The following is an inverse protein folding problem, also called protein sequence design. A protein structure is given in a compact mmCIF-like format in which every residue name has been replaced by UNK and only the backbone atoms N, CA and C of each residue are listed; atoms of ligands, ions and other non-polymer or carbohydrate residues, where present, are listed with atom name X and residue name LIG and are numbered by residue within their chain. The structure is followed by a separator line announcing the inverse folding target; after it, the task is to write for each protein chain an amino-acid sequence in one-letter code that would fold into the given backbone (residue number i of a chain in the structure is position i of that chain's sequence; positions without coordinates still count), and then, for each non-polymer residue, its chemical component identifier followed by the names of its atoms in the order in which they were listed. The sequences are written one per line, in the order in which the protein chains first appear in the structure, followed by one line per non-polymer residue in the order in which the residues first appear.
data_IF_162245459371
#
_entry.id   IF_162245459371
#
_cell.length_a   1.000
_cell.length_b   1.000
_cell.length_c   1.000
_cell.angle_alpha   90.00
_cell.angle_beta   90.00
_cell.angle_gamma   90.00
#
_symmetry.space_group_name_H-M   'P 1'
#
loop_
_entity.id
_entity.type
_entity.pdbx_description
1 polymer ?
#
# COMPACT_ATOMS: atom_id res chain seq x y z
N UNK A 1 -7.83 -3.11 75.14
CA UNK A 1 -8.07 -3.73 73.59
C UNK A 1 -7.58 -2.82 72.57
N UNK A 2 -6.39 -3.44 71.85
CA UNK A 2 -6.30 -2.49 70.70
C UNK A 2 -6.73 -2.56 69.67
N UNK A 3 -7.50 -3.19 69.01
CA UNK A 3 -7.94 -3.99 67.55
C UNK A 3 -8.95 -3.18 67.08
N UNK A 4 -9.76 -2.11 67.31
CA UNK A 4 -10.37 -1.23 66.09
C UNK A 4 -9.84 -0.29 65.17
N UNK A 5 -8.13 0.08 65.63
CA UNK A 5 -8.00 1.37 65.19
C UNK A 5 -6.74 0.93 63.76
N UNK A 6 -6.71 -0.58 64.14
CA UNK A 6 -5.34 -0.82 62.99
C UNK A 6 -5.97 -1.55 61.89
N UNK A 7 -7.03 -1.93 61.79
CA UNK A 7 -8.15 -2.31 60.74
C UNK A 7 -8.44 -1.50 59.96
N UNK A 8 -8.69 0.01 60.57
CA UNK A 8 -9.09 1.14 59.83
C UNK A 8 -7.75 1.90 58.93
N UNK A 9 -6.74 1.48 59.66
CA UNK A 9 -5.50 2.19 58.81
C UNK A 9 -4.92 1.11 58.53
N UNK A 10 -4.59 -0.06 58.40
CA UNK A 10 -4.82 -1.35 57.23
C UNK A 10 -5.83 -0.98 55.92
N UNK A 11 -6.67 -1.11 56.08
CA UNK A 11 -7.53 -0.89 55.06
C UNK A 11 -7.26 0.39 54.15
N UNK A 12 -7.05 1.72 54.77
CA UNK A 12 -6.56 2.91 53.77
C UNK A 12 -5.41 2.48 53.00
N UNK A 13 -4.55 2.15 53.97
CA UNK A 13 -3.29 2.10 53.31
C UNK A 13 -3.70 1.06 52.12
N UNK A 14 -4.50 -0.27 52.26
CA UNK A 14 -4.20 -1.22 51.14
C UNK A 14 -5.10 -0.79 50.19
N UNK A 15 -6.17 0.69 49.97
CA UNK A 15 -6.80 1.23 49.07
C UNK A 15 -5.94 2.12 48.26
N UNK A 16 -5.37 2.73 49.23
CA UNK A 16 -4.24 3.65 48.36
C UNK A 16 -3.15 3.18 47.77
N UNK A 17 -2.58 2.32 48.09
CA UNK A 17 -1.58 1.63 47.43
C UNK A 17 -2.55 0.67 45.91
N UNK A 18 -3.23 0.61 46.03
CA UNK A 18 -4.52 -0.32 44.93
C UNK A 18 -4.64 1.14 44.07
N UNK A 19 -4.86 2.44 44.37
CA UNK A 19 -5.10 3.47 43.69
C UNK A 19 -3.46 4.16 43.10
N UNK A 20 -2.48 3.95 43.60
CA UNK A 20 -1.14 3.97 43.13
C UNK A 20 -0.91 3.03 41.72
N UNK A 21 -0.79 2.30 42.52
CA UNK A 21 -0.55 0.85 41.59
C UNK A 21 -1.38 1.06 40.07
N UNK A 22 -3.00 1.38 40.20
CA UNK A 22 -3.69 1.20 38.88
C UNK A 22 -3.55 2.58 38.02
N UNK A 23 -3.12 4.00 38.90
CA UNK A 23 -2.60 5.11 38.27
C UNK A 23 -1.35 4.98 37.49
N UNK A 24 -0.46 3.97 38.39
CA UNK A 24 1.15 3.92 37.56
C UNK A 24 0.41 3.01 36.49
N UNK A 25 0.02 2.10 35.90
CA UNK A 25 -0.13 0.97 35.22
C UNK A 25 -0.93 2.04 34.18
N UNK A 26 -2.40 2.82 34.54
CA UNK A 26 -2.74 4.16 33.37
C UNK A 26 -1.43 4.15 32.58
N UNK A 27 -0.46 5.03 33.53
CA UNK A 27 0.92 5.71 33.34
C UNK A 27 1.35 4.91 32.04
N UNK A 28 2.06 3.49 32.40
CA UNK A 28 2.40 2.99 31.18
C UNK A 28 1.60 2.71 30.23
N UNK A 29 0.44 2.35 30.09
CA UNK A 29 -0.16 2.15 28.75
C UNK A 29 -0.41 3.55 27.72
N UNK A 30 -0.21 4.62 28.39
CA UNK A 30 0.10 6.03 27.88
C UNK A 30 1.17 6.16 27.24
N UNK A 31 2.57 5.43 27.40
CA UNK A 31 3.79 5.69 26.99
C UNK A 31 3.61 4.41 25.27
N UNK A 32 3.38 3.25 25.51
CA UNK A 32 2.98 2.40 24.23
C UNK A 32 2.36 3.57 23.18
N UNK A 33 2.72 4.52 22.81
CA UNK A 33 2.57 4.82 21.46
C UNK A 33 3.29 3.96 20.31
N UNK A 34 2.10 3.20 19.52
CA UNK A 34 2.39 2.59 18.24
C UNK A 34 3.04 3.36 17.41
N UNK A 35 4.20 3.76 17.33
CA UNK A 35 4.98 4.23 15.84
C UNK A 35 4.33 3.30 14.86
N UNK A 36 3.09 3.96 14.61
CA UNK A 36 2.85 3.36 13.04
C UNK A 36 4.20 4.28 11.76
N UNK A 37 5.10 3.07 11.38
CA UNK A 37 5.62 3.55 10.25
C UNK A 37 4.54 4.45 9.58
N UNK A 38 5.00 5.63 8.46
CA UNK A 38 3.93 5.42 7.22
C UNK A 38 4.66 4.83 6.48
N UNK A 39 3.59 4.66 5.55
CA UNK A 39 3.13 3.48 4.32
C UNK A 39 4.27 3.47 3.60
N UNK A 40 5.24 2.43 2.65
CA UNK A 40 5.67 2.89 1.84
C UNK A 40 5.12 3.33 0.37
N UNK A 41 5.65 3.83 -0.51
CA UNK A 41 5.17 4.10 -1.59
C UNK A 41 4.79 2.96 -2.98
N UNK A 42 5.42 1.85 -2.16
CA UNK A 42 4.66 0.95 -2.88
C UNK A 42 3.69 0.54 -1.81
N UNK A 43 3.26 0.61 -1.11
CA UNK A 43 1.88 -0.11 -0.31
C UNK A 43 1.26 1.36 -0.65
N UNK A 44 1.40 2.13 -0.77
CA UNK A 44 0.19 3.60 -1.16
C UNK A 44 -0.10 3.38 -2.71
N UNK A 45 0.67 2.61 -3.75
CA UNK A 45 0.22 2.14 -4.99
C UNK A 45 -0.37 0.77 -4.95
N UNK A 46 0.02 -0.05 -4.47
CA UNK A 46 -0.78 -1.54 -3.81
C UNK A 46 -2.51 -0.72 -3.18
N UNK A 47 -2.38 0.11 -2.68
CA UNK A 47 -3.43 0.21 -1.54
C UNK A 47 -4.50 0.47 -3.04
N UNK A 48 -3.87 1.91 -3.59
CA UNK A 48 -4.88 2.81 -4.77
C UNK A 48 -5.36 1.45 -5.79
N UNK A 49 -4.78 0.46 -6.00
CA UNK A 49 -4.99 -0.34 -7.08
C UNK A 49 -6.52 -1.30 -6.31
N UNK A 50 -6.04 -1.63 -4.95
CA UNK A 50 -6.79 -2.31 -3.82
C UNK A 50 -7.95 -1.84 -3.92
N UNK A 51 -8.16 -0.88 -3.21
CA UNK A 51 -9.48 -0.04 -3.53
C UNK A 51 -10.19 0.22 -4.57
N UNK A 52 -9.84 0.13 -5.73
CA UNK A 52 -10.30 -0.16 -6.86
C UNK A 52 -10.68 -1.46 -7.82
N UNK A 53 -10.03 -2.36 -7.02
CA UNK A 53 -10.55 -3.93 -8.07
C UNK A 53 -10.35 -5.55 -7.27
N UNK A 54 -9.42 -5.11 -6.01
CA UNK A 54 -9.55 -5.97 -4.59
C UNK A 54 -10.99 -6.64 -4.69
N UNK A 55 -11.54 -7.88 -4.27
CA UNK A 55 -12.35 -8.26 -3.82
C UNK A 55 -12.09 -9.62 -3.00
N UNK A 56 -12.86 -10.12 -1.80
CA UNK A 56 -12.82 -11.35 -0.92
C UNK A 56 -12.36 -12.56 -2.45
N UNK A 57 -13.67 -12.70 -3.51
CA UNK A 57 -13.67 -13.91 -4.19
C UNK A 57 -12.78 -13.89 -5.32
N UNK A 58 -12.07 -12.57 -5.20
CA UNK A 58 -10.44 -12.48 -6.41
C UNK A 58 -9.55 -11.29 -5.91
N UNK A 59 -9.27 -11.89 -4.59
CA UNK A 59 -8.14 -10.96 -4.44
C UNK A 59 -6.79 -10.78 -5.28
N UNK A 60 -6.65 -9.58 -5.11
CA UNK A 60 -5.84 -8.68 -6.25
C UNK A 60 -4.35 -8.88 -5.71
N UNK A 61 -3.54 -9.32 -6.35
CA UNK A 61 -1.95 -9.15 -6.08
C UNK A 61 -1.30 -8.03 -6.76
N UNK A 62 -0.70 -7.69 -6.31
CA UNK A 62 -0.04 -6.62 -6.95
C UNK A 62 1.41 -6.52 -6.79
N UNK A 63 2.44 -6.85 -7.58
CA UNK A 63 3.81 -6.96 -7.71
C UNK A 63 4.60 -7.76 -9.67
N UNK A 64 5.22 -7.07 -9.85
CA UNK A 64 6.29 -6.53 -8.96
C UNK A 64 5.42 -4.63 -9.23
N UNK A 65 6.41 -3.79 -8.26
CA UNK A 65 5.91 -2.31 -8.32
C UNK A 65 7.05 -1.12 -8.97
N UNK A 66 7.57 -0.93 -9.16
CA UNK A 66 8.46 0.09 -9.79
C UNK A 66 8.08 1.43 -10.24
N UNK A 67 9.04 2.18 -9.57
CA UNK A 67 8.62 3.73 -9.25
C UNK A 67 9.92 4.74 -10.33
N UNK A 68 9.19 5.68 -11.14
CA UNK A 68 10.33 6.50 -11.49
C UNK A 68 9.56 7.99 -11.67
N UNK A 69 10.16 8.48 -11.37
CA UNK A 69 9.70 9.69 -10.53
C UNK A 69 8.46 9.83 -10.46
N UNK A 70 7.13 10.50 -10.63
CA UNK A 70 5.74 10.58 -10.52
C UNK A 70 5.08 9.04 -11.33
N UNK A 71 5.70 8.54 -11.59
CA UNK A 71 5.10 7.57 -12.46
C UNK A 71 5.42 5.85 -11.67
N UNK A 72 4.37 4.68 -11.73
CA UNK A 72 5.00 3.88 -11.47
C UNK A 72 4.70 2.50 -12.61
N UNK A 73 4.62 1.44 -12.56
CA UNK A 73 4.31 0.68 -13.07
C UNK A 73 4.52 -0.70 -12.43
N UNK A 74 2.79 -1.37 -12.25
CA UNK A 74 2.81 -2.50 -11.30
C UNK A 74 2.05 -3.66 -11.99
N UNK A 75 2.64 -4.50 -11.80
CA UNK A 75 2.10 -6.05 -11.83
C UNK A 75 0.91 -6.41 -11.25
N UNK A 76 -0.27 -6.91 -12.34
CA UNK A 76 -0.89 -6.98 -10.94
C UNK A 76 -1.38 -8.79 -11.65
N UNK A 77 -2.21 -9.61 -10.62
CA UNK A 77 -3.01 -10.56 -11.15
C UNK A 77 -4.41 -10.94 -9.47
N UNK A 78 -5.24 -11.21 -10.77
CA UNK A 78 -6.64 -12.01 -10.12
C UNK A 78 -7.04 -13.26 -10.69
N UNK A 79 -6.77 -14.36 -10.22
CA UNK A 79 -7.14 -15.35 -10.60
C UNK A 79 -6.45 -15.96 -11.86
N UNK A 80 -6.88 -16.28 -12.42
CA UNK A 80 -6.28 -16.38 -13.66
C UNK A 80 -5.89 -15.30 -14.67
N UNK A 81 -6.27 -13.96 -14.28
CA UNK A 81 -6.11 -12.75 -15.45
C UNK A 81 -4.98 -11.86 -14.57
N UNK A 82 -4.12 -11.33 -15.39
CA UNK A 82 -3.11 -10.64 -14.96
C UNK A 82 -2.95 -9.23 -15.74
N UNK A 83 -2.26 -8.19 -15.45
CA UNK A 83 -1.77 -7.33 -16.50
C UNK A 83 -1.05 -6.27 -15.98
N UNK A 84 -0.38 -5.05 -16.56
CA UNK A 84 0.51 -4.36 -15.90
C UNK A 84 -0.81 -2.53 -15.60
N UNK A 85 -0.45 -2.31 -14.95
CA UNK A 85 -0.83 -0.83 -14.49
C UNK A 85 0.22 0.19 -14.41
N UNK A 86 0.04 1.57 -15.41
CA UNK A 86 0.48 2.32 -15.11
C UNK A 86 -0.34 3.12 -14.49
N UNK A 87 0.70 4.11 -13.45
CA UNK A 87 0.11 5.19 -12.41
C UNK A 87 0.26 5.97 -12.45
N UNK A 88 0.08 7.23 -11.91
CA UNK A 88 0.76 8.71 -12.14
C UNK A 88 0.46 9.31 -10.65
N UNK A 89 1.87 10.07 -10.15
CA UNK A 89 0.90 10.82 -8.96
C UNK A 89 0.73 11.91 -9.09
N UNK A 90 -0.26 11.98 -8.83
CA UNK A 90 -0.40 13.72 -8.43
C UNK A 90 -0.52 14.45 -6.88
N UNK A 91 0.20 15.17 -6.51
CA UNK A 91 0.57 15.87 -5.08
C UNK A 91 0.41 14.70 -4.07
N UNK A 92 1.25 13.69 -4.71
CA UNK A 92 1.43 12.50 -3.98
C UNK A 92 0.58 11.71 -3.67
N UNK A 93 -0.24 11.42 -4.57
CA UNK A 93 -1.99 10.47 -4.50
C UNK A 93 -1.60 10.09 -5.87
N UNK A 94 -1.34 8.51 -5.80
CA UNK A 94 -1.29 8.01 -6.69
C UNK A 94 -2.49 7.26 -7.44
N UNK A 95 -2.89 7.43 -8.80
CA UNK A 95 -3.99 7.00 -9.45
C UNK A 95 -3.24 6.18 -10.53
N UNK A 96 -4.39 5.48 -11.33
CA UNK A 96 -4.76 4.36 -12.01
C UNK A 96 -4.68 5.66 -13.59
N UNK A 97 -3.75 5.40 -14.60
CA UNK A 97 -3.58 6.31 -15.37
C UNK A 97 -3.93 5.42 -17.02
N UNK A 98 -3.06 4.12 -16.59
CA UNK A 98 -3.50 3.31 -18.02
C UNK A 98 -3.39 1.65 -17.12
N UNK A 99 -4.14 0.88 -17.63
CA UNK A 99 -3.87 -0.49 -17.64
C UNK A 99 -3.70 -1.14 -18.61
N UNK A 100 -2.93 -2.16 -18.87
CA UNK A 100 -2.52 -2.84 -20.01
C UNK A 100 -2.18 -4.09 -20.18
N UNK A 101 -1.83 -4.75 -20.95
CA UNK A 101 -0.96 -6.02 -21.57
C UNK A 101 0.74 -5.68 -21.62
N UNK A 102 1.24 -6.62 -22.69
CA UNK A 102 2.25 -6.22 -22.96
C UNK A 102 2.77 -4.62 -23.42
N UNK A 103 1.84 -4.46 -23.65
CA UNK A 103 1.74 -3.02 -24.71
C UNK A 103 2.16 -2.05 -23.41
N UNK A 104 1.56 -1.63 -22.38
CA UNK A 104 2.42 -0.89 -21.17
C UNK A 104 3.79 -1.34 -20.44
N UNK A 105 5.00 -2.23 -21.69
CA UNK A 105 5.97 -2.20 -21.16
C UNK A 105 6.80 -1.98 -22.35
N UNK A 106 6.51 -0.55 -23.18
CA UNK A 106 7.08 -0.41 -24.25
C UNK A 106 7.13 1.35 -24.09
N UNK A 107 8.38 1.75 -24.39
CA UNK A 107 9.05 3.19 -24.08
C UNK A 107 8.25 3.88 -25.21
N UNK A 108 7.19 3.58 -26.38
CA UNK A 108 7.09 4.72 -27.05
C UNK A 108 5.63 4.70 -26.44
N UNK A 109 4.63 3.62 -25.88
CA UNK A 109 3.61 4.02 -25.08
C UNK A 109 3.74 4.46 -23.49
N UNK A 110 4.22 4.75 -23.03
CA UNK A 110 4.90 5.33 -22.20
C UNK A 110 5.31 6.70 -21.99
N UNK A 111 5.76 7.25 -23.52
CA UNK A 111 5.93 8.61 -24.24
C UNK A 111 5.20 9.10 -24.07
N UNK A 112 4.00 8.27 -24.59
CA UNK A 112 2.54 8.76 -25.39
C UNK A 112 1.56 8.97 -24.22
N UNK A 113 1.89 8.20 -22.75
CA UNK A 113 1.17 8.66 -21.67
C UNK A 113 2.16 9.59 -20.87
N UNK A 114 2.91 10.44 -20.99
CA UNK A 114 3.56 11.41 -21.17
C UNK A 114 4.91 11.48 -20.37
N UNK A 115 5.61 10.72 -20.10
CA UNK A 115 6.54 10.49 -19.59
C UNK A 115 7.74 11.16 -20.74
N UNK A 116 8.93 11.63 -19.89
CA UNK A 116 10.11 11.69 -20.63
C UNK A 116 10.37 10.32 -21.41
N UNK A 117 11.17 10.36 -22.78
CA UNK A 117 11.98 9.04 -23.30
C UNK A 117 12.79 8.53 -22.30
N UNK A 118 13.51 9.12 -21.52
CA UNK A 118 14.65 8.87 -20.30
C UNK A 118 13.82 8.06 -19.24
N UNK A 119 12.98 8.42 -18.97
CA UNK A 119 11.83 8.37 -17.47
C UNK A 119 11.46 6.82 -18.57
N UNK A 120 11.00 6.52 -19.62
CA UNK A 120 10.00 5.43 -19.78
C UNK A 120 11.05 3.98 -20.12
N UNK A 121 12.53 4.74 -20.71
CA UNK A 121 13.72 3.88 -20.46
C UNK A 121 13.67 3.20 -19.81
N UNK A 122 14.36 3.81 -18.64
CA UNK A 122 14.65 3.49 -17.28
C UNK A 122 13.34 2.67 -16.83
N UNK A 123 11.96 3.07 -16.87
CA UNK A 123 10.97 2.23 -16.02
C UNK A 123 10.74 0.95 -16.80
N UNK A 124 10.45 0.86 -18.01
CA UNK A 124 10.57 -0.30 -18.86
C UNK A 124 11.56 -1.21 -18.34
N UNK A 125 12.66 -1.04 -18.71
CA UNK A 125 14.10 -1.50 -18.26
C UNK A 125 13.99 -2.18 -16.83
N UNK A 126 13.95 -0.87 -15.66
CA UNK A 126 13.66 -1.82 -14.49
C UNK A 126 12.51 -2.88 -14.21
N UNK A 127 11.19 -2.46 -14.49
CA UNK A 127 10.34 -3.29 -14.83
C UNK A 127 10.65 -4.58 -15.56
N UNK A 128 11.25 -4.62 -16.36
CA UNK A 128 11.44 -6.12 -16.91
C UNK A 128 12.61 -6.96 -15.77
N UNK A 129 12.93 -6.35 -15.67
CA UNK A 129 14.06 -7.14 -14.25
C UNK A 129 13.01 -7.06 -13.21
N UNK A 130 12.60 -6.36 -12.60
CA UNK A 130 11.83 -6.31 -11.57
C UNK A 130 10.97 -7.93 -11.71
N UNK A 131 10.16 -7.98 -13.08
CA UNK A 131 9.38 -9.22 -13.37
C UNK A 131 10.10 -10.35 -13.93
N UNK A 132 11.19 -10.35 -14.28
CA UNK A 132 12.48 -11.47 -14.42
C UNK A 132 12.83 -12.21 -13.08
N UNK A 133 12.50 -11.75 -11.58
CA UNK A 133 12.59 -12.46 -10.49
C UNK A 133 11.17 -13.19 -10.07
N UNK A 134 9.67 -12.72 -10.76
CA UNK A 134 8.79 -13.47 -10.09
C UNK A 134 8.77 -14.68 -11.02
N UNK A 135 7.54 -15.94 -10.60
CA UNK A 135 7.80 -17.16 -11.24
C UNK A 135 7.24 -17.01 -12.39
N UNK A 136 7.69 -17.36 -13.54
CA UNK A 136 7.21 -17.53 -15.39
C UNK A 136 5.78 -17.62 -15.24
N UNK A 137 5.37 -18.46 -14.10
CA UNK A 137 3.44 -18.49 -14.20
C UNK A 137 3.01 -16.82 -14.12
N UNK A 138 3.49 -16.30 -13.31
CA UNK A 138 2.96 -15.42 -12.97
C UNK A 138 3.17 -14.22 -14.33
N UNK A 139 4.54 -14.08 -14.51
CA UNK A 139 4.25 -12.80 -15.38
C UNK A 139 3.95 -13.23 -16.51
N UNK A 140 3.83 -14.88 -17.04
CA UNK A 140 2.60 -15.39 -18.04
C UNK A 140 1.68 -14.55 -18.18
N UNK A 141 0.80 -14.03 -16.80
CA UNK A 141 -0.68 -13.62 -16.63
C UNK A 141 -0.96 -12.05 -17.14
N UNK A 142 0.58 -11.13 -16.92
CA UNK A 142 0.63 -10.04 -17.28
C UNK A 142 -0.18 -9.61 -19.08
N UNK A 143 0.61 -10.80 -19.94
CA UNK A 143 -0.07 -10.49 -21.32
C UNK A 143 -1.19 -10.55 -21.27
N UNK A 144 -1.89 -11.60 -20.18
CA UNK A 144 -3.48 -11.50 -20.69
C UNK A 144 -4.58 -10.26 -20.47
N UNK A 145 -4.29 -9.37 -20.05
CA UNK A 145 -4.92 -8.09 -20.10
C UNK A 145 -5.46 -7.73 -21.70
N UNK A 146 -4.50 -8.65 -22.53
CA UNK A 146 -5.10 -7.78 -24.13
C UNK A 146 -4.47 -6.08 -24.60
N UNK A 147 -5.40 -5.49 -25.43
CA UNK A 147 -5.07 -4.48 -25.41
C UNK A 147 -5.31 -3.41 -24.47
N UNK A 148 -4.27 -2.24 -24.72
CA UNK A 148 -3.89 -0.92 -23.48
C UNK A 148 -5.20 0.05 -23.23
N UNK A 149 -5.69 0.20 -21.86
CA UNK A 149 -6.91 0.79 -22.08
C UNK A 149 -6.39 1.98 -20.86
N UNK A 150 -6.69 3.40 -21.60
CA UNK A 150 -6.64 4.40 -20.81
C UNK A 150 -7.85 4.51 -19.72
N UNK A 151 -7.68 4.56 -18.39
CA UNK A 151 -8.49 4.85 -17.74
C UNK A 151 -8.59 6.55 -17.17
N UNK A 152 -10.34 6.82 -18.23
CA UNK A 152 -10.00 8.36 -17.88
C UNK A 152 -10.73 8.49 -16.76
N UNK A 153 -10.21 9.74 -15.94
CA UNK A 153 -10.91 10.07 -14.72
C UNK A 153 -11.44 11.48 -15.10
N UNK A 154 -11.40 11.93 -16.06
CA UNK A 154 -11.90 13.21 -15.86
C UNK A 154 -13.36 13.29 -16.72
N UNK A 155 -13.99 13.36 -15.41
CA UNK A 155 -15.67 14.10 -15.74
C UNK A 155 -15.42 15.22 -14.34
N UNK A 156 -14.65 16.57 -14.14
CA UNK A 156 -15.11 17.58 -13.66
C UNK A 156 -15.15 18.35 -14.87
N UNK A 157 -16.20 19.00 -14.66
CA UNK A 157 -16.55 20.39 -15.70
C UNK A 157 -16.46 21.14 -14.55
N UNK A 158 -15.94 22.15 -15.39
CA UNK A 158 -15.27 23.63 -15.04
C UNK A 158 -16.27 24.28 -13.97
#
# INVERSE_FOLDING_TARGET
MKTTSQHRQTFKVALHGLFFAMALFILFAMFTGMAHAAPSEADRISQAMKAIWDSPEAPLVVEPIVIEGDYALAGWTQLTRGGRTLLKSRHGEWNVHMCGGDGLNDVETLTMAGMSTEAAERLVKNSSEAEAKLPAEVTAKFSTFGDNMVVDHNHQPD
#
